data_IF_990557889106
#
_entry.id   IF_990557889106
#
_cell.length_a   1.000
_cell.length_b   1.000
_cell.length_c   1.000
_cell.angle_alpha   90.00
_cell.angle_beta   90.00
_cell.angle_gamma   90.00
#
_symmetry.space_group_name_H-M   'P 1'
#
loop_
_entity.id
_entity.type
_entity.pdbx_description
1 polymer ?
#
# COMPACT_ATOMS: atom_id res chain seq x y z
N UNK A 1 -20.86 -2.88 -15.09
CA UNK A 1 -20.02 -4.80 -15.42
C UNK A 1 -20.29 -5.23 -13.75
N UNK A 2 -20.61 -6.57 -13.77
CA UNK A 2 -20.72 -6.85 -12.25
C UNK A 2 -19.33 -7.89 -12.30
N UNK A 3 -17.93 -7.38 -11.33
CA UNK A 3 -16.95 -8.05 -11.52
C UNK A 3 -16.80 -9.35 -10.37
N UNK A 4 -17.78 -9.03 -9.24
CA UNK A 4 -17.93 -9.60 -7.98
C UNK A 4 -17.78 -11.29 -8.10
N UNK A 5 -16.85 -11.97 -7.30
CA UNK A 5 -16.20 -13.26 -7.08
C UNK A 5 -15.67 -13.91 -8.58
N UNK A 6 -15.56 -13.42 -9.70
CA UNK A 6 -14.90 -13.21 -10.96
C UNK A 6 -13.46 -13.37 -10.69
N UNK A 7 -12.70 -14.19 -11.33
CA UNK A 7 -11.28 -14.50 -11.21
C UNK A 7 -10.66 -12.93 -11.67
N UNK A 8 -11.08 -12.05 -12.60
CA UNK A 8 -10.76 -10.93 -13.22
C UNK A 8 -10.76 -9.47 -11.75
N UNK A 9 -11.76 -9.62 -10.81
CA UNK A 9 -11.82 -9.08 -9.60
C UNK A 9 -10.53 -8.98 -8.74
N UNK A 10 -10.15 -10.54 -8.73
CA UNK A 10 -9.07 -11.23 -7.57
C UNK A 10 -7.77 -10.50 -8.94
N UNK A 11 -7.69 -10.62 -9.69
CA UNK A 11 -6.51 -10.16 -10.74
C UNK A 11 -6.00 -8.75 -10.47
N UNK A 12 -7.67 -7.83 -10.57
CA UNK A 12 -7.43 -6.34 -10.73
C UNK A 12 -7.03 -6.04 -9.32
N UNK A 13 -7.61 -6.98 -8.11
CA UNK A 13 -6.93 -6.12 -6.70
C UNK A 13 -5.42 -6.63 -6.37
N UNK A 14 -4.89 -7.92 -7.04
CA UNK A 14 -3.55 -8.09 -7.31
C UNK A 14 -3.01 -7.01 -8.16
N UNK A 15 -3.28 -6.61 -9.28
CA UNK A 15 -2.47 -5.10 -9.88
C UNK A 15 -2.65 -4.32 -9.07
N UNK A 16 -3.64 -3.75 -8.40
CA UNK A 16 -3.40 -2.44 -7.45
C UNK A 16 -2.80 -2.37 -6.44
N UNK A 17 -2.51 -4.42 -5.84
CA UNK A 17 -1.74 -3.99 -4.88
C UNK A 17 -0.13 -4.12 -5.05
N UNK A 18 0.10 -4.55 -6.47
CA UNK A 18 1.42 -4.50 -6.74
C UNK A 18 1.61 -3.17 -7.20
N UNK A 19 0.90 -2.46 -8.35
CA UNK A 19 1.42 -1.61 -8.23
C UNK A 19 1.81 -0.59 -7.19
N UNK A 20 1.02 -0.40 -6.20
CA UNK A 20 0.64 0.44 -4.87
C UNK A 20 2.07 0.10 -4.00
N UNK A 21 2.80 -1.12 -4.44
CA UNK A 21 3.83 -1.46 -3.80
C UNK A 21 5.00 -1.11 -4.67
N UNK A 22 4.91 -1.34 -6.01
CA UNK A 22 6.14 -0.65 -6.93
C UNK A 22 6.26 0.87 -6.91
N UNK A 23 5.04 1.84 -6.91
CA UNK A 23 5.35 2.87 -6.79
C UNK A 23 6.00 3.64 -5.30
N UNK A 24 6.03 2.43 -3.75
CA UNK A 24 6.61 2.97 -2.48
C UNK A 24 8.47 2.26 -3.14
N UNK A 25 8.73 1.31 -3.44
CA UNK A 25 9.95 0.60 -3.64
C UNK A 25 10.81 1.82 -4.65
N UNK A 26 9.88 2.14 -5.55
CA UNK A 26 10.15 3.21 -6.79
C UNK A 26 10.85 4.36 -5.82
N UNK A 27 9.93 4.79 -5.16
CA UNK A 27 10.13 6.49 -4.43
C UNK A 27 11.51 5.91 -3.16
N UNK A 28 11.31 4.99 -2.70
CA UNK A 28 12.69 4.78 -2.17
C UNK A 28 13.80 4.60 -2.62
N UNK A 29 13.78 3.78 -3.83
CA UNK A 29 14.75 3.78 -4.71
C UNK A 29 15.65 5.24 -5.00
N UNK A 30 14.99 5.64 -6.01
CA UNK A 30 14.98 7.37 -5.68
C UNK A 30 15.84 7.91 -4.77
N UNK A 31 15.50 7.60 -3.42
CA UNK A 31 16.35 8.22 -2.45
C UNK A 31 17.27 7.70 -2.15
N UNK A 32 17.26 6.58 -2.70
CA UNK A 32 18.99 6.09 -2.49
C UNK A 32 19.66 6.46 -3.86
N UNK A 33 19.38 6.47 -4.91
CA UNK A 33 20.17 7.17 -5.64
C UNK A 33 20.53 8.54 -6.04
N UNK A 34 19.54 8.84 -5.22
CA UNK A 34 20.42 10.78 -4.83
C UNK A 34 20.83 10.72 -3.93
N UNK A 35 20.77 9.89 -3.01
CA UNK A 35 22.04 9.84 -1.78
C UNK A 35 23.59 9.91 -2.53
N UNK A 36 23.45 8.87 -3.32
CA UNK A 36 24.86 8.25 -4.38
C UNK A 36 25.36 8.85 -5.60
N UNK A 37 24.50 10.05 -5.76
CA UNK A 37 24.91 11.50 -6.41
C UNK A 37 24.15 11.40 -8.15
N UNK A 38 23.21 9.77 -8.41
CA UNK A 38 22.74 9.88 -9.54
C UNK A 38 20.95 10.43 -9.62
N UNK A 39 21.51 11.67 -9.98
CA UNK A 39 20.28 12.55 -10.00
C UNK A 39 19.36 12.19 -11.13
N UNK A 40 19.72 11.94 -12.34
CA UNK A 40 19.27 11.48 -13.76
C UNK A 40 18.56 10.09 -13.15
N UNK A 41 18.88 9.00 -12.85
CA UNK A 41 18.27 7.99 -12.37
C UNK A 41 17.08 7.96 -11.11
N UNK A 42 17.32 9.05 -9.92
CA UNK A 42 16.29 9.27 -9.04
C UNK A 42 14.96 9.70 -9.50
N UNK A 43 15.58 10.80 -10.82
CA UNK A 43 14.28 11.57 -11.46
C UNK A 43 13.84 10.32 -11.89
N UNK A 44 14.29 9.18 -12.85
CA UNK A 44 13.62 8.03 -13.87
C UNK A 44 12.78 7.48 -12.58
N UNK A 45 13.43 6.89 -11.23
CA UNK A 45 12.40 6.03 -10.43
C UNK A 45 11.44 7.61 -9.58
N UNK A 46 11.49 8.67 -9.75
CA UNK A 46 10.46 9.43 -9.29
C UNK A 46 9.21 9.32 -10.43
N UNK A 47 9.58 9.13 -11.92
CA UNK A 47 8.70 8.88 -12.93
C UNK A 47 8.25 7.85 -12.78
N UNK A 48 8.78 6.98 -12.61
CA UNK A 48 8.11 5.18 -12.54
C UNK A 48 7.29 5.07 -11.65
N UNK A 49 7.54 5.43 -10.10
CA UNK A 49 6.62 5.82 -9.11
C UNK A 49 5.51 6.47 -9.74
N UNK A 50 5.58 7.65 -10.48
CA UNK A 50 4.21 8.21 -10.86
C UNK A 50 3.64 7.35 -12.11
N UNK A 51 4.25 6.64 -12.72
CA UNK A 51 3.43 5.46 -13.82
C UNK A 51 2.58 4.77 -13.06
N UNK A 52 3.26 4.26 -11.74
CA UNK A 52 2.92 3.02 -11.25
C UNK A 52 1.35 3.76 -10.16
N UNK A 53 1.74 4.68 -9.88
CA UNK A 53 0.42 5.43 -9.23
C UNK A 53 -1.12 5.81 -10.55
N UNK A 54 -0.58 6.22 -11.35
CA UNK A 54 -1.65 6.23 -12.34
C UNK A 54 -2.26 4.48 -12.76
N UNK A 55 -1.39 3.48 -12.70
CA UNK A 55 -1.67 2.32 -13.22
C UNK A 55 -2.26 2.16 -11.93
N UNK A 56 -2.18 1.93 -10.61
CA UNK A 56 -2.62 1.80 -9.48
C UNK A 56 -4.04 2.43 -9.43
N UNK A 57 -4.50 3.66 -9.62
CA UNK A 57 -5.50 4.29 -10.07
C UNK A 57 -6.55 3.65 -11.08
N UNK A 58 -5.89 3.21 -12.05
CA UNK A 58 -6.48 2.79 -13.08
C UNK A 58 -7.43 1.27 -12.87
N UNK A 59 -6.78 0.52 -12.13
CA UNK A 59 -7.37 -0.62 -11.37
C UNK A 59 -8.31 -0.33 -10.10
N UNK A 60 -8.05 0.39 -9.29
CA UNK A 60 -8.82 1.01 -8.49
C UNK A 60 -10.21 1.36 -8.82
N UNK A 61 -9.94 2.26 -9.37
CA UNK A 61 -11.32 2.80 -10.61
C UNK A 61 -11.82 1.58 -11.26
N UNK A 62 -11.70 0.67 -11.49
CA UNK A 62 -12.14 -0.50 -12.23
C UNK A 62 -12.90 -1.19 -10.93
N UNK A 63 -12.14 -1.77 -10.30
CA UNK A 63 -12.95 -2.34 -8.05
C UNK A 63 -14.34 -1.73 -8.21
N UNK A 64 -13.94 -0.06 -8.50
CA UNK A 64 -15.17 1.01 -8.28
C UNK A 64 -14.91 1.33 -6.77
N UNK A 65 -13.72 1.50 -6.48
CA UNK A 65 -12.86 1.84 -5.09
C UNK A 65 -12.71 3.21 -5.20
N UNK A 66 -13.26 3.80 -5.77
CA UNK A 66 -13.38 5.68 -5.53
C UNK A 66 -14.79 5.93 -6.02
N UNK A 67 -14.83 6.85 -4.52
CA UNK A 67 -16.54 7.23 -4.52
C UNK A 67 -16.57 8.99 -4.51
N UNK A 68 -17.36 9.22 -3.96
CA UNK A 68 -17.68 10.67 -3.39
C UNK A 68 -17.03 10.89 -2.14
N UNK A 69 -16.12 11.97 -1.49
CA UNK A 69 -15.73 12.49 -1.01
C UNK A 69 -16.09 11.87 0.47
N UNK A 70 -17.13 11.65 1.18
CA UNK A 70 -17.80 11.44 2.08
C UNK A 70 -17.56 9.88 1.83
N UNK A 71 -18.36 8.78 1.26
CA UNK A 71 -17.81 7.75 0.71
C UNK A 71 -16.23 7.09 1.20
N UNK A 72 -15.41 8.48 0.69
CA UNK A 72 -13.84 7.92 0.36
C UNK A 72 -13.09 7.75 1.74
N UNK A 73 -13.91 9.25 2.81
CA UNK A 73 -13.33 9.06 3.87
C UNK A 73 -14.05 8.58 5.08
N UNK A 74 -15.24 7.61 4.91
CA UNK A 74 -15.45 5.91 5.52
C UNK A 74 -14.69 5.19 5.35
N UNK A 75 -14.10 4.99 3.82
CA UNK A 75 -13.82 3.61 3.43
C UNK A 75 -12.23 3.97 4.07
N UNK A 76 -11.65 5.11 4.34
CA UNK A 76 -10.06 5.32 5.04
C UNK A 76 -10.47 4.88 6.45
N UNK A 77 -11.96 5.62 7.12
CA UNK A 77 -11.67 5.39 8.59
C UNK A 77 -12.08 4.31 8.75
N UNK A 78 -12.57 3.57 8.30
CA UNK A 78 -12.93 1.84 7.98
C UNK A 78 -11.58 1.21 7.99
N UNK A 79 -10.84 1.62 6.98
CA UNK A 79 -9.31 1.06 6.85
C UNK A 79 -8.42 1.51 8.16
N UNK A 80 -8.41 2.51 8.38
CA UNK A 80 -7.69 2.68 9.75
C UNK A 80 -8.15 2.38 10.95
N UNK A 81 -9.45 2.01 11.07
CA UNK A 81 -9.73 1.45 12.58
C UNK A 81 -9.20 -0.18 12.53
N UNK A 82 -9.63 -0.77 11.10
CA UNK A 82 -9.39 -2.22 11.58
C UNK A 82 -7.42 -2.40 11.65
N UNK A 83 -6.73 -1.37 10.62
CA UNK A 83 -5.73 -1.54 10.93
C UNK A 83 -4.58 -1.39 12.81
N UNK A 84 -5.08 -0.75 13.62
CA UNK A 84 -5.23 -0.21 14.76
C UNK A 84 -6.01 -1.11 15.70
N UNK A 85 -6.95 -1.54 15.42
CA UNK A 85 -8.14 -2.37 16.17
C UNK A 85 -7.71 -3.75 16.12
N UNK A 86 -7.03 -4.34 15.24
CA UNK A 86 -7.14 -5.54 15.00
C UNK A 86 -5.62 -6.18 14.09
N UNK A 87 -5.35 -5.54 13.05
CA UNK A 87 -4.30 -5.51 12.23
C UNK A 87 -3.03 -5.99 12.92
N UNK A 88 -2.80 -4.90 13.52
CA UNK A 88 -1.29 -4.57 14.07
C UNK A 88 -1.12 -5.15 15.36
N UNK A 89 -2.58 -5.43 16.18
CA UNK A 89 -2.68 -6.02 17.65
C UNK A 89 -2.21 -7.63 17.81
N UNK A 90 -2.80 -8.27 15.99
CA UNK A 90 -2.62 -9.71 15.59
C UNK A 90 -1.14 -9.56 15.57
N UNK A 91 -0.62 -8.60 14.35
CA UNK A 91 0.54 -8.62 13.93
C UNK A 91 2.30 -9.15 15.05
N UNK A 92 1.23 -7.79 16.04
CA UNK A 92 2.51 -7.78 17.13
C UNK A 92 2.74 -9.45 18.32
N UNK A 93 1.35 -9.83 18.15
CA UNK A 93 1.08 -10.78 18.94
C UNK A 93 2.33 -11.98 18.58
N UNK A 94 1.87 -12.60 17.02
CA UNK A 94 2.19 -13.54 15.75
C UNK A 94 3.68 -13.24 15.81
N UNK A 95 4.57 -12.01 16.44
CA UNK A 95 5.65 -11.24 16.05
C UNK A 95 6.66 -11.96 17.45
N UNK A 96 5.79 -11.50 18.55
CA UNK A 96 6.01 -11.70 20.10
C UNK A 96 6.08 -13.82 20.33
N UNK A 97 5.35 -13.94 19.72
CA UNK A 97 5.31 -15.86 19.88
C UNK A 97 6.27 -16.31 19.27
N UNK A 98 6.54 -15.33 17.65
CA UNK A 98 7.47 -16.39 17.06
C UNK A 98 9.11 -15.89 17.61
N UNK A 99 9.44 -14.52 18.42
CA UNK A 99 10.41 -14.27 19.10
C UNK A 99 11.03 -13.17 18.45
N UNK A 100 10.47 -12.46 17.31
CA UNK A 100 10.67 -11.45 16.76
C UNK A 100 10.03 -9.96 17.64
N UNK A 101 10.85 -10.19 18.99
CA UNK A 101 10.40 -8.80 19.88
C UNK A 101 10.37 -7.25 19.21
N UNK A 102 11.81 -7.13 18.37
CA UNK A 102 11.91 -5.52 17.81
C UNK A 102 10.48 -4.94 16.91
N UNK A 103 10.19 -6.33 16.16
CA UNK A 103 8.95 -6.32 15.06
C UNK A 103 7.70 -5.86 15.75
N UNK A 104 7.91 -6.49 17.02
CA UNK A 104 6.25 -6.92 17.86
C UNK A 104 6.22 -5.49 18.28
N UNK A 105 7.22 -4.99 18.38
CA UNK A 105 7.65 -3.60 19.42
C UNK A 105 6.80 -2.45 18.10
N UNK A 106 7.33 -2.46 17.23
CA UNK A 106 7.30 -1.72 15.84
C UNK A 106 5.60 -1.65 15.37
N UNK A 107 5.23 -2.88 15.38
CA UNK A 107 3.89 -3.40 15.12
C UNK A 107 3.32 -2.07 16.26
N UNK A 108 3.30 -2.32 17.46
CA UNK A 108 2.53 -2.02 18.47
C UNK A 108 2.40 -0.25 18.63
N UNK A 109 3.40 0.21 17.87
CA UNK A 109 3.94 1.80 17.68
C UNK A 109 3.28 2.32 16.61
N UNK A 110 3.26 1.47 15.41
CA UNK A 110 1.83 2.00 14.20
C UNK A 110 0.67 2.01 14.70
N UNK A 111 0.09 1.47 15.62
CA UNK A 111 -1.23 1.19 16.00
C UNK A 111 -1.44 2.22 16.99
N UNK A 112 -0.70 3.16 17.41
CA UNK A 112 -0.93 4.22 18.03
C UNK A 112 -0.74 5.58 17.12
#
# INVERSE_FOLDING_TARGET
MNLKGTKTEKNLAAAFAGESQARNKYTYFASVAKKEGYQQIAAIFEETANNEKEHAKLWFKALGGLSDTAANLLHAAEGEHYEWTDMYDGFAKDAEEEGFTALAAQFRMVAK
#
